data_IF_071886531734
#
_entry.id   IF_071886531734
#
_cell.length_a   1.000
_cell.length_b   1.000
_cell.length_c   1.000
_cell.angle_alpha   90.00
_cell.angle_beta   90.00
_cell.angle_gamma   90.00
#
_symmetry.space_group_name_H-M   'P 1'
#
loop_
_entity.id
_entity.type
_entity.pdbx_description
1 polymer ?
#
# COMPACT_ATOMS: atom_id res chain seq x y z
N UNK A 1 14.88 27.73 1.07
CA UNK A 1 13.94 26.33 0.96
C UNK A 1 13.77 26.16 -0.49
N UNK A 2 14.34 25.45 -1.47
CA UNK A 2 13.82 24.33 -2.16
C UNK A 2 12.98 23.32 -1.49
N UNK A 3 11.81 23.43 -1.96
CA UNK A 3 10.46 22.45 -1.35
C UNK A 3 11.27 20.75 -1.51
N UNK A 4 11.54 20.07 -0.49
CA UNK A 4 12.03 18.72 -0.45
C UNK A 4 10.67 18.23 -1.56
N UNK A 5 9.70 18.50 -1.46
CA UNK A 5 8.08 17.82 -2.41
C UNK A 5 8.67 17.86 -3.39
N UNK A 6 8.95 18.79 -4.01
CA UNK A 6 9.62 19.29 -5.30
C UNK A 6 10.88 18.48 -6.02
N UNK A 7 11.76 18.43 -4.95
CA UNK A 7 12.95 17.36 -5.37
C UNK A 7 12.57 16.20 -5.52
N UNK A 8 12.25 15.38 -4.82
CA UNK A 8 11.76 13.93 -4.88
C UNK A 8 11.11 13.17 -6.11
N UNK A 9 9.94 13.97 -6.05
CA UNK A 9 8.74 14.04 -7.01
C UNK A 9 8.92 14.01 -7.99
N UNK A 10 9.95 15.63 -8.63
CA UNK A 10 10.75 15.67 -9.59
C UNK A 10 11.77 14.27 -10.35
N UNK A 11 12.38 14.11 -9.21
CA UNK A 11 13.41 13.10 -9.78
C UNK A 11 12.62 11.71 -10.20
N UNK A 12 11.77 11.24 -9.17
CA UNK A 12 11.18 10.14 -10.24
C UNK A 12 9.96 10.50 -11.12
N UNK A 13 9.49 11.70 -11.13
CA UNK A 13 9.18 11.98 -12.86
C UNK A 13 9.98 11.85 -14.36
N UNK A 14 11.36 12.31 -13.79
CA UNK A 14 12.15 12.74 -14.88
C UNK A 14 12.77 10.80 -15.28
N UNK A 15 12.82 10.48 -13.85
CA UNK A 15 13.86 8.71 -14.09
C UNK A 15 13.12 7.59 -14.83
N UNK A 16 11.36 7.97 -14.62
CA UNK A 16 10.06 6.93 -14.64
C UNK A 16 9.38 7.04 -15.82
N UNK A 17 9.40 8.79 -16.09
CA UNK A 17 8.05 9.40 -17.23
C UNK A 17 8.62 9.57 -18.22
N UNK A 18 9.74 10.26 -17.98
CA UNK A 18 10.77 11.28 -19.46
C UNK A 18 11.67 9.76 -19.72
N UNK A 19 12.32 9.37 -19.17
CA UNK A 19 13.62 8.41 -19.52
C UNK A 19 12.63 6.82 -19.23
N UNK A 20 11.81 6.27 -18.86
CA UNK A 20 11.41 5.09 -18.72
C UNK A 20 11.98 3.99 -18.14
N UNK A 21 12.74 4.58 -17.00
CA UNK A 21 13.85 3.45 -16.65
C UNK A 21 13.39 2.26 -16.32
N UNK A 22 12.10 2.10 -15.95
CA UNK A 22 11.67 0.84 -15.71
C UNK A 22 11.67 -0.44 -16.91
N UNK A 23 12.35 -1.11 -15.52
CA UNK A 23 13.06 -2.85 -16.36
C UNK A 23 11.71 -3.36 -16.24
N UNK A 24 11.25 -4.22 -17.57
CA UNK A 24 10.30 -5.21 -18.28
C UNK A 24 9.85 -6.35 -17.14
N UNK A 25 11.24 -6.98 -16.52
CA UNK A 25 10.83 -8.41 -16.15
C UNK A 25 10.42 -8.32 -14.84
N UNK A 26 10.27 -7.32 -13.90
CA UNK A 26 9.50 -7.02 -12.34
C UNK A 26 8.20 -6.48 -12.29
N UNK A 27 7.75 -5.75 -13.56
CA UNK A 27 6.77 -5.28 -14.21
C UNK A 27 5.74 -6.38 -14.76
N UNK A 28 4.50 -6.74 -13.98
CA UNK A 28 3.83 -7.47 -14.78
C UNK A 28 2.68 -7.09 -15.92
N UNK A 29 1.99 -7.63 -16.36
CA UNK A 29 1.07 -7.44 -17.47
C UNK A 29 -0.33 -6.47 -17.07
N UNK A 30 -0.93 -6.65 -15.53
CA UNK A 30 -1.43 -5.68 -15.08
C UNK A 30 -1.10 -4.70 -15.29
N UNK A 31 0.80 -4.17 -14.48
CA UNK A 31 1.10 -2.45 -14.84
C UNK A 31 1.30 -2.27 -15.60
N UNK A 32 1.81 -2.70 -16.86
CA UNK A 32 2.01 -2.73 -17.66
C UNK A 32 0.78 -1.83 -18.66
N UNK A 33 0.00 -2.54 -18.70
CA UNK A 33 -1.33 -1.57 -19.39
C UNK A 33 -1.91 -0.53 -18.19
N UNK A 34 -1.83 -0.16 -16.71
CA UNK A 34 -2.01 0.56 -16.18
C UNK A 34 -0.99 1.87 -16.64
N UNK A 35 0.26 1.83 -16.50
CA UNK A 35 1.38 2.68 -16.53
C UNK A 35 1.17 3.22 -18.08
N UNK A 36 0.63 2.31 -18.98
CA UNK A 36 0.52 3.01 -20.62
C UNK A 36 -0.59 3.76 -20.63
N UNK A 37 -1.32 3.95 -19.79
CA UNK A 37 -2.63 4.83 -19.80
C UNK A 37 -2.55 6.03 -18.30
N UNK A 38 -1.32 6.05 -17.52
CA UNK A 38 -0.98 7.30 -16.73
C UNK A 38 -0.69 8.13 -17.46
N UNK A 39 -1.18 9.36 -17.36
CA UNK A 39 -0.75 10.49 -17.00
C UNK A 39 -0.06 11.56 -16.03
N UNK A 40 1.01 12.25 -16.08
CA UNK A 40 1.49 13.19 -15.35
C UNK A 40 1.32 14.49 -15.60
N UNK A 41 0.51 15.45 -15.19
CA UNK A 41 0.26 16.57 -15.75
C UNK A 41 1.16 17.92 -14.84
N UNK A 42 2.94 18.36 -15.54
CA UNK A 42 4.00 19.01 -15.01
C UNK A 42 3.85 20.24 -15.17
N UNK A 43 3.79 21.15 -14.74
CA UNK A 43 4.28 22.77 -14.52
C UNK A 43 5.60 22.99 -14.19
N UNK A 44 6.32 24.53 -14.32
CA UNK A 44 7.05 24.93 -13.91
C UNK A 44 7.26 24.77 -11.86
N UNK A 45 6.22 24.61 -11.63
CA UNK A 45 5.73 24.59 -10.22
C UNK A 45 6.02 23.58 -9.66
N UNK A 46 5.98 21.93 -10.44
CA UNK A 46 5.86 20.99 -10.18
C UNK A 46 4.92 20.34 -10.65
N UNK A 47 4.24 19.13 -9.96
CA UNK A 47 3.34 18.54 -10.34
C UNK A 47 2.16 18.81 -9.88
N UNK A 48 1.17 19.25 -10.77
CA UNK A 48 -0.20 19.81 -11.09
C UNK A 48 -1.26 18.87 -10.78
N UNK A 49 -0.90 17.77 -11.93
CA UNK A 49 -2.38 16.80 -11.53
C UNK A 49 -1.98 15.22 -12.18
N UNK A 50 -2.32 14.42 -11.64
CA UNK A 50 -2.18 12.81 -11.94
C UNK A 50 -3.78 12.44 -12.83
N UNK A 51 -3.73 11.83 -13.74
CA UNK A 51 -4.61 11.60 -14.60
C UNK A 51 -4.02 9.55 -13.96
N UNK A 52 -4.74 9.02 -13.00
CA UNK A 52 -3.95 7.81 -12.92
C UNK A 52 -5.02 6.92 -12.07
N UNK A 53 -5.68 5.91 -12.40
CA UNK A 53 -7.09 5.08 -12.03
C UNK A 53 -6.21 3.95 -11.56
N UNK A 54 -5.69 4.41 -9.75
CA UNK A 54 -5.91 2.95 -9.02
C UNK A 54 -7.19 2.82 -8.46
N UNK A 55 -8.07 1.71 -8.67
CA UNK A 55 -8.76 1.70 -8.26
C UNK A 55 -10.27 2.59 -7.85
N UNK A 56 -10.82 2.56 -6.54
CA UNK A 56 -11.82 3.56 -6.28
C UNK A 56 -10.71 5.06 -5.94
N UNK A 57 -10.04 5.01 -6.24
CA UNK A 57 -8.94 6.32 -5.84
C UNK A 57 -9.23 7.42 -7.04
N UNK A 58 -9.81 9.07 -5.88
CA UNK A 58 -10.14 9.80 -6.67
C UNK A 58 -11.43 10.25 -7.37
N UNK A 59 -12.48 9.01 -7.65
CA UNK A 59 -13.93 9.23 -7.61
C UNK A 59 -14.38 10.44 -6.19
N UNK A 60 -14.60 11.73 -7.02
CA UNK A 60 -14.96 12.72 -6.47
C UNK A 60 -16.71 12.99 -6.49
N UNK A 61 -17.44 12.24 -7.43
CA UNK A 61 -19.21 12.38 -7.37
C UNK A 61 -19.41 12.58 -6.08
N UNK A 62 -20.54 13.32 -6.19
CA UNK A 62 -21.66 13.54 -4.67
C UNK A 62 -22.19 12.11 -4.26
N UNK A 63 -22.85 11.65 -5.49
CA UNK A 63 -23.15 9.96 -5.01
C UNK A 63 -22.19 9.24 -4.36
N UNK A 64 -21.01 9.33 -5.28
CA UNK A 64 -19.91 7.79 -4.66
C UNK A 64 -19.48 8.55 -3.39
N UNK A 65 -19.29 9.60 -3.04
CA UNK A 65 -19.11 9.77 -1.53
C UNK A 65 -20.34 9.01 -0.25
N UNK A 66 -21.15 9.68 -0.81
CA UNK A 66 -22.68 9.04 -0.06
C UNK A 66 -22.24 7.76 -0.09
N UNK A 67 -22.15 7.21 -0.82
CA UNK A 67 -22.23 5.37 -0.86
C UNK A 67 -20.84 4.94 -0.29
N UNK A 68 -20.17 5.53 -0.09
CA UNK A 68 -18.80 5.47 0.50
C UNK A 68 -18.73 5.43 2.05
N UNK A 69 -19.39 6.77 2.06
CA UNK A 69 -19.75 6.81 4.11
C UNK A 69 -20.85 5.51 4.45
N UNK A 70 -21.84 5.59 3.62
CA UNK A 70 -22.75 4.27 3.81
C UNK A 70 -22.11 2.77 4.15
N UNK A 71 -21.46 2.60 3.28
CA UNK A 71 -20.68 1.56 3.32
C UNK A 71 -19.40 1.71 4.61
N UNK A 72 -18.94 2.33 4.85
CA UNK A 72 -18.24 2.75 6.24
C UNK A 72 -18.73 2.43 7.10
N UNK A 73 -20.52 3.03 7.37
CA UNK A 73 -20.76 2.90 8.28
C UNK A 73 -21.82 1.54 8.67
N UNK A 74 -21.97 0.81 7.63
CA UNK A 74 -22.27 -0.60 7.94
C UNK A 74 -20.97 -1.57 8.35
N UNK A 75 -19.84 -1.11 7.74
CA UNK A 75 -18.59 -2.13 8.15
C UNK A 75 -18.46 -1.93 9.82
N UNK A 76 -18.51 -0.41 10.35
CA UNK A 76 -18.48 0.17 11.70
C UNK A 76 -19.88 -0.77 12.40
N UNK A 77 -21.02 -0.91 12.24
CA UNK A 77 -21.56 -1.74 12.82
C UNK A 77 -21.55 -3.17 12.62
N UNK A 78 -20.96 -3.80 11.75
CA UNK A 78 -20.38 -5.15 11.68
C UNK A 78 -18.83 -5.81 12.20
N UNK A 79 -18.02 -5.01 11.88
CA UNK A 79 -16.68 -5.18 12.62
C UNK A 79 -16.63 -5.29 14.33
N UNK A 80 -16.16 -6.04 14.85
CA UNK A 80 -15.73 -6.27 16.51
C UNK A 80 -14.80 -5.44 17.02
N UNK A 81 -13.38 -4.81 16.59
CA UNK A 81 -12.70 -3.86 16.85
C UNK A 81 -12.80 -2.04 16.11
N UNK A 82 -14.36 -1.79 16.50
CA UNK A 82 -14.95 -1.19 15.88
C UNK A 82 -14.05 0.27 16.82
N UNK A 83 -13.98 -0.28 17.95
CA UNK A 83 -13.03 1.60 19.03
C UNK A 83 -11.93 1.82 18.33
N UNK A 84 -10.88 0.44 18.04
CA UNK A 84 -9.80 1.10 17.52
C UNK A 84 -10.04 1.94 15.91
N UNK A 85 -10.82 1.26 15.14
CA UNK A 85 -11.40 1.47 14.21
C UNK A 85 -11.63 3.11 13.89
N UNK A 86 -12.46 3.46 14.56
CA UNK A 86 -12.95 4.90 15.09
C UNK A 86 -11.58 5.47 16.06
N UNK A 87 -10.88 5.06 16.16
CA UNK A 87 -9.78 5.68 17.26
C UNK A 87 -9.06 5.99 16.02
N UNK A 88 -8.55 5.35 15.05
CA UNK A 88 -7.61 5.38 13.79
C UNK A 88 -8.08 6.37 12.83
N UNK A 89 -9.53 6.36 12.51
CA UNK A 89 -10.46 7.16 11.65
C UNK A 89 -10.65 8.69 12.04
N UNK A 90 -9.97 8.97 13.06
CA UNK A 90 -10.16 10.32 13.95
C UNK A 90 -8.61 10.97 13.53
N UNK A 91 -8.06 10.11 13.12
CA UNK A 91 -6.47 10.66 12.75
C UNK A 91 -6.43 11.15 11.16
N UNK A 92 -7.00 9.09 10.76
CA UNK A 92 -7.03 9.03 9.45
C UNK A 92 -7.82 10.47 8.43
N UNK A 93 -8.80 11.11 8.52
CA UNK A 93 -9.25 11.69 8.11
C UNK A 93 -8.67 13.28 8.18
N UNK A 94 -8.15 14.08 8.86
CA UNK A 94 -7.03 15.18 9.17
C UNK A 94 -6.24 14.60 8.65
N UNK A 95 -5.06 13.99 8.17
CA UNK A 95 -4.39 13.30 7.39
C UNK A 95 -4.99 13.31 5.93
N UNK A 96 -6.02 12.64 5.62
CA UNK A 96 -6.12 12.43 3.84
C UNK A 96 -6.46 14.07 3.86
N UNK A 97 -6.79 14.88 4.20
CA UNK A 97 -6.97 16.42 3.68
C UNK A 97 -5.75 17.05 4.13
N UNK A 98 -4.66 16.98 4.88
CA UNK A 98 -3.62 17.44 4.86
C UNK A 98 -2.77 17.15 3.17
N UNK A 99 -2.56 15.58 3.51
CA UNK A 99 -2.54 15.64 2.22
C UNK A 99 -3.38 15.67 0.84
N UNK A 100 -4.37 16.60 0.84
CA UNK A 100 -5.25 16.86 -0.13
C UNK A 100 -5.73 15.41 -0.54
N UNK A 101 -6.03 14.55 -0.11
CA UNK A 101 -7.01 13.53 -0.61
C UNK A 101 -7.63 12.99 -0.68
N UNK A 102 -8.73 12.59 -1.23
CA UNK A 102 -9.95 12.59 -1.19
C UNK A 102 -10.21 10.76 -0.39
N UNK A 103 -10.75 10.94 0.80
CA UNK A 103 -11.20 10.31 1.80
C UNK A 103 -12.25 9.18 1.15
N UNK A 104 -11.84 8.10 0.81
CA UNK A 104 -12.59 6.82 -0.21
C UNK A 104 -12.73 5.74 0.73
N UNK A 105 -13.50 4.92 0.25
CA UNK A 105 -13.95 3.50 0.81
C UNK A 105 -12.44 2.74 1.11
N UNK A 106 -11.41 2.83 -0.17
CA UNK A 106 -9.99 2.17 0.17
C UNK A 106 -9.24 3.15 1.40
N UNK A 107 -9.40 3.92 1.47
CA UNK A 107 -8.69 4.79 2.85
C UNK A 107 -8.97 4.08 4.34
N UNK A 108 -10.54 3.64 3.99
CA UNK A 108 -11.31 2.81 5.58
C UNK A 108 -10.75 1.93 5.40
N UNK A 109 -10.35 0.97 4.55
CA UNK A 109 -9.40 -0.48 4.25
C UNK A 109 -8.52 -0.37 4.93
N UNK A 110 -7.50 0.94 4.51
CA UNK A 110 -6.06 1.10 4.96
C UNK A 110 -6.32 1.66 7.04
N UNK A 111 -7.69 2.36 7.09
CA UNK A 111 -7.78 2.51 8.77
C UNK A 111 -7.80 1.04 9.07
N UNK A 112 -8.60 0.15 8.54
CA UNK A 112 -9.24 -1.13 9.15
C UNK A 112 -7.90 -1.78 9.37
N UNK A 113 -6.68 -1.28 8.26
CA UNK A 113 -5.37 -2.86 8.61
C UNK A 113 -4.86 -1.92 9.63
N UNK A 114 -4.41 -0.67 9.70
CA UNK A 114 -3.72 0.53 10.54
C UNK A 114 -4.40 -0.02 12.02
N UNK A 115 -5.51 -0.06 11.88
CA UNK A 115 -6.30 -0.25 13.87
C UNK A 115 -5.76 -1.62 13.80
N UNK A 116 -5.90 -2.56 13.29
CA UNK A 116 -5.21 -4.34 13.15
C UNK A 116 -3.82 -4.08 13.44
N UNK A 117 -3.17 -3.48 13.01
CA UNK A 117 -1.62 -3.97 13.23
C UNK A 117 -1.29 -3.23 14.33
N UNK A 118 -2.19 -1.96 14.62
CA UNK A 118 -2.20 -1.30 16.24
C UNK A 118 -1.98 -2.28 17.32
N UNK A 119 -2.32 -2.95 17.73
CA UNK A 119 -2.24 -3.89 18.58
C UNK A 119 -1.39 -5.13 18.06
N UNK A 120 -0.47 -4.93 17.41
CA UNK A 120 1.02 -6.06 17.39
C UNK A 120 2.17 -5.52 17.06
N UNK A 121 2.04 -4.14 16.17
CA UNK A 121 2.91 -2.98 17.07
C UNK A 121 3.02 -2.83 18.08
N UNK A 122 4.19 -2.72 18.89
CA UNK A 122 4.28 -1.96 20.36
C UNK A 122 5.04 -0.60 20.40
N UNK A 123 4.40 0.25 20.64
CA UNK A 123 4.86 1.26 20.26
C UNK A 123 6.32 1.55 21.73
N UNK A 124 7.47 1.51 20.87
CA UNK A 124 8.30 1.77 21.67
C UNK A 124 9.34 3.00 21.56
N UNK A 125 10.12 3.64 22.59
CA UNK A 125 11.07 4.97 22.15
C UNK A 125 12.08 4.65 21.36
N UNK A 126 12.37 3.44 20.53
CA UNK A 126 13.09 3.20 19.73
C UNK A 126 12.60 3.41 18.17
N UNK A 127 13.19 4.22 17.11
CA UNK A 127 12.88 4.28 16.42
C UNK A 127 12.59 2.13 15.51
N UNK A 128 11.66 2.56 14.74
CA UNK A 128 11.85 1.02 14.05
C UNK A 128 10.88 0.54 12.78
N UNK A 129 11.39 0.07 11.68
CA UNK A 129 11.51 -0.10 10.33
C UNK A 129 10.53 -0.74 10.15
N UNK A 130 9.88 0.09 9.33
CA UNK A 130 8.69 -0.83 8.14
C UNK A 130 8.97 -0.57 6.77
N UNK A 131 8.44 -2.08 6.31
CA UNK A 131 8.70 -1.53 4.74
C UNK A 131 7.20 -2.39 4.37
N UNK A 132 6.68 -1.55 3.31
CA UNK A 132 5.38 -1.19 2.75
C UNK A 132 5.86 -1.42 1.17
N UNK A 133 5.58 -2.66 0.95
CA UNK A 133 5.34 -3.02 -0.67
C UNK A 133 4.05 -3.06 -1.38
N UNK A 134 4.29 -1.66 -2.37
CA UNK A 134 3.06 -1.53 -3.14
C UNK A 134 1.79 -0.96 -2.15
N UNK A 135 2.16 0.13 -1.63
CA UNK A 135 1.46 1.04 -0.38
C UNK A 135 0.30 1.94 -1.94
N UNK A 136 0.15 2.04 -3.28
CA UNK A 136 -0.43 2.74 -3.94
C UNK A 136 -0.24 4.32 -4.13
N UNK A 137 -0.79 5.11 -3.94
CA UNK A 137 -0.82 6.50 -2.98
C UNK A 137 0.01 6.67 -1.69
N UNK A 138 0.68 5.68 -0.97
CA UNK A 138 1.37 6.18 0.51
C UNK A 138 0.10 6.71 1.36
N UNK A 139 -1.13 6.01 0.88
CA UNK A 139 -1.61 6.59 2.50
C UNK A 139 -1.88 6.13 3.70
N UNK A 140 -1.39 4.20 3.70
CA UNK A 140 -1.53 3.22 4.71
C UNK A 140 0.11 3.96 5.44
N UNK A 141 1.23 3.98 4.21
CA UNK A 141 2.78 4.33 5.27
C UNK A 141 2.40 5.76 5.85
N UNK A 142 2.08 6.70 5.40
CA UNK A 142 1.15 7.69 5.84
C UNK A 142 0.82 7.63 7.08
N UNK A 143 -0.25 6.52 7.30
CA UNK A 143 -1.34 6.65 8.07
C UNK A 143 -0.78 5.83 9.46
N UNK A 144 0.25 4.68 8.99
CA UNK A 144 1.13 4.35 10.30
C UNK A 144 2.38 5.21 10.86
N UNK A 145 2.71 6.28 9.79
CA UNK A 145 3.72 7.37 10.63
C UNK A 145 2.56 8.16 11.58
N UNK A 146 1.43 8.40 11.45
CA UNK A 146 0.26 9.45 11.86
C UNK A 146 0.31 8.68 13.48
N UNK A 147 -0.02 7.26 13.16
CA UNK A 147 -0.08 6.68 14.49
C UNK A 147 1.11 6.01 15.32
N UNK A 148 2.26 6.50 14.64
CA UNK A 148 3.81 5.61 15.20
C UNK A 148 4.58 7.10 14.87
N UNK A 149 4.62 8.00 15.26
CA UNK A 149 5.93 9.11 14.94
C UNK A 149 7.24 8.71 14.64
N UNK A 150 7.58 7.23 16.03
CA UNK A 150 8.94 7.02 15.77
C UNK A 150 9.26 6.02 14.22
N UNK A 151 7.82 5.70 13.81
CA UNK A 151 8.53 4.45 12.57
C UNK A 151 9.16 5.27 11.65
N UNK A 152 9.80 4.57 11.22
CA UNK A 152 10.60 5.05 9.60
C UNK A 152 9.90 4.06 8.51
N UNK A 153 9.27 4.98 7.43
CA UNK A 153 8.70 4.11 6.24
C UNK A 153 9.72 4.11 5.62
N UNK A 154 9.61 2.79 4.98
CA UNK A 154 10.04 2.22 3.43
C UNK A 154 9.28 2.09 2.38
N UNK A 155 8.77 2.78 1.85
CA UNK A 155 7.79 2.19 0.88
C UNK A 155 8.52 1.81 -0.60
N UNK A 156 8.48 0.55 -0.80
CA UNK A 156 8.50 -0.19 -1.82
C UNK A 156 7.75 -0.38 -2.82
N UNK A 157 7.98 0.08 -4.44
CA UNK A 157 6.97 -0.10 -5.62
C UNK A 157 7.53 0.11 -6.44
N UNK A 158 6.94 0.22 -7.91
CA UNK A 158 7.45 0.26 -9.27
C UNK A 158 7.85 2.50 -9.30
N UNK A 159 8.95 2.25 -10.16
CA UNK A 159 9.25 3.87 -10.31
C UNK A 159 8.00 4.69 -10.71
N UNK A 160 7.28 4.33 -11.28
CA UNK A 160 5.97 5.33 -11.32
C UNK A 160 4.88 5.77 -10.38
N UNK A 161 4.90 4.65 -10.17
CA UNK A 161 4.09 4.53 -8.47
C UNK A 161 4.31 4.97 -7.15
N UNK A 162 5.87 4.95 -6.80
CA UNK A 162 6.55 5.52 -5.86
C UNK A 162 6.56 7.32 -6.30
N UNK A 163 6.08 8.17 -7.57
CA UNK A 163 5.63 9.03 -7.58
C UNK A 163 4.72 9.78 -6.97
N UNK A 164 3.57 8.67 -6.65
CA UNK A 164 2.32 9.12 -5.96
C UNK A 164 2.77 9.03 -4.73
N UNK A 165 3.46 8.22 -4.41
CA UNK A 165 3.43 7.89 -2.96
C UNK A 165 4.44 8.86 -2.17
N UNK A 166 5.55 9.42 -3.09
CA UNK A 166 6.59 10.31 -2.82
C UNK A 166 5.53 12.01 -2.23
N UNK A 167 4.96 12.20 -3.40
CA UNK A 167 3.85 13.15 -3.79
C UNK A 167 2.89 13.34 -2.21
N UNK A 168 2.31 12.87 -2.22
CA UNK A 168 1.09 12.42 -1.59
C UNK A 168 1.84 12.74 0.14
N UNK A 169 2.81 11.54 0.56
CA UNK A 169 3.66 11.55 1.79
C UNK A 169 4.17 13.00 1.99
N UNK A 170 4.87 13.45 1.41
CA UNK A 170 5.26 14.70 1.27
C UNK A 170 4.69 15.84 1.63
N UNK A 171 2.85 15.84 0.88
CA UNK A 171 2.14 16.69 1.54
C UNK A 171 1.83 16.60 2.97
N UNK A 172 1.16 15.75 3.63
CA UNK A 172 1.31 15.06 4.41
C UNK A 172 1.91 15.50 5.80
N UNK A 173 3.57 15.51 5.43
CA UNK A 173 4.36 15.47 6.74
C UNK A 173 5.86 16.51 5.73
N UNK A 174 5.62 17.54 5.66
CA UNK A 174 6.45 18.60 4.76
C UNK A 174 7.44 18.73 5.81
N UNK A 175 6.80 18.50 7.01
CA UNK A 175 8.33 18.54 8.28
C UNK A 175 8.81 17.37 8.47
N UNK A 176 8.86 16.37 7.87
CA UNK A 176 9.62 15.17 7.81
C UNK A 176 10.93 14.95 6.81
N UNK A 177 11.74 14.23 7.29
CA UNK A 177 13.28 14.02 6.49
C UNK A 177 12.53 12.91 5.17
N UNK A 178 12.60 13.08 3.96
CA UNK A 178 12.29 12.12 3.29
C UNK A 178 13.40 11.96 2.31
N UNK A 179 13.40 10.86 1.81
CA UNK A 179 14.53 10.32 0.93
C UNK A 179 14.27 9.31 0.01
N UNK A 180 15.11 9.10 -1.38
CA UNK A 180 14.94 8.15 -2.85
C UNK A 180 16.07 7.47 -2.23
N UNK A 181 16.31 6.28 -2.18
CA UNK A 181 17.25 5.35 -2.76
C UNK A 181 17.37 5.65 -4.30
N UNK A 182 18.70 5.41 -4.39
CA UNK A 182 19.63 5.37 -5.74
C UNK A 182 20.81 4.74 -5.58
N UNK A 183 21.41 4.39 -6.89
CA UNK A 183 22.77 4.33 -6.98
C UNK A 183 23.93 5.31 -6.40
N UNK A 184 23.32 6.64 -7.01
CA UNK A 184 23.98 7.84 -6.63
C UNK A 184 23.88 8.17 -5.39
N UNK A 185 22.75 8.47 -4.60
CA UNK A 185 22.39 8.37 -3.07
C UNK A 185 23.14 7.38 -1.55
N UNK A 186 23.24 6.35 -2.11
CA UNK A 186 23.85 5.07 -1.66
C UNK A 186 25.07 5.13 -1.70
N UNK A 187 26.08 5.91 -2.59
CA UNK A 187 27.39 5.76 -2.47
C UNK A 187 27.84 6.98 -1.03
N UNK A 188 26.88 7.62 -0.90
CA UNK A 188 26.57 8.26 0.63
C UNK A 188 26.58 7.76 1.43
N UNK A 189 26.09 6.27 1.78
CA UNK A 189 25.46 5.44 2.91
C UNK A 189 23.88 6.02 2.50
N UNK A 190 22.75 5.14 2.95
CA UNK A 190 21.58 5.10 3.57
C UNK A 190 21.65 6.16 4.30
N UNK A 191 20.59 7.55 3.85
CA UNK A 191 20.24 8.06 5.01
C UNK A 191 19.14 7.21 6.49
N UNK A 192 19.73 6.82 6.65
CA UNK A 192 18.66 6.28 8.21
C UNK A 192 18.11 6.69 9.53
N UNK A 193 18.52 8.15 9.04
CA UNK A 193 17.62 8.95 9.89
C UNK A 193 16.56 9.22 9.49
N UNK A 194 15.98 9.48 8.24
CA UNK A 194 14.99 10.37 7.19
C UNK A 194 13.27 9.18 7.86
N UNK A 195 12.77 10.04 7.81
CA UNK A 195 11.52 9.09 8.20
C UNK A 195 10.67 8.85 7.08
N UNK A 196 10.78 9.15 6.22
CA UNK A 196 10.47 8.51 5.20
C UNK A 196 11.32 8.21 3.44
N UNK A 197 11.42 6.51 3.45
CA UNK A 197 12.32 6.34 2.51
C UNK A 197 11.95 5.61 0.87
N UNK A 198 12.21 6.25 0.24
CA UNK A 198 11.36 5.39 -1.26
C UNK A 198 12.30 4.62 -2.39
N UNK A 199 12.29 3.87 -2.20
CA UNK A 199 12.72 2.94 -3.03
C UNK A 199 12.35 2.05 -4.37
N UNK A 200 12.72 1.87 -5.35
CA UNK A 200 11.83 1.28 -6.44
C UNK A 200 12.17 -0.23 -6.60
N UNK A 201 11.58 -1.68 -6.86
CA UNK A 201 11.97 -2.69 -6.92
C UNK A 201 13.16 -2.76 -7.60
N UNK A 202 13.36 -2.30 -8.39
CA UNK A 202 14.81 -2.23 -9.17
C UNK A 202 16.08 -2.36 -8.20
N UNK A 203 15.99 -1.47 -7.21
CA UNK A 203 17.19 -0.66 -6.21
C UNK A 203 16.81 -1.49 -4.81
N UNK A 204 16.27 -2.36 -4.66
CA UNK A 204 15.74 -2.77 -3.63
C UNK A 204 16.99 -3.60 -2.99
N UNK A 205 18.28 -4.27 -3.91
CA UNK A 205 19.41 -4.86 -3.20
C UNK A 205 20.14 -3.54 -2.75
N UNK A 206 19.95 -2.47 -2.83
CA UNK A 206 20.86 -1.39 -1.69
C UNK A 206 20.31 -1.56 -0.73
N UNK A 207 19.04 -1.56 -0.14
CA UNK A 207 18.41 -2.15 1.10
C UNK A 207 19.41 -3.33 2.05
N UNK A 208 19.89 -3.90 1.40
CA UNK A 208 21.02 -4.64 1.96
C UNK A 208 21.45 -4.74 3.67
N UNK A 209 21.44 -3.66 3.82
CA UNK A 209 22.13 -3.61 5.53
C UNK A 209 21.28 -3.05 6.07
N UNK A 210 19.70 -3.19 5.85
CA UNK A 210 18.64 -2.63 6.49
C UNK A 210 17.90 -3.52 6.93
N UNK A 211 17.59 -4.04 8.60
CA UNK A 211 16.92 -4.60 8.81
C UNK A 211 15.18 -4.01 9.28
N UNK A 212 14.20 -4.78 8.93
CA UNK A 212 12.75 -4.63 9.54
C UNK A 212 12.06 -5.02 10.20
N UNK A 213 11.54 -4.02 11.32
CA UNK A 213 10.88 -5.07 12.23
C UNK A 213 9.14 -5.10 11.63
N UNK A 214 9.09 -4.59 10.84
CA UNK A 214 7.63 -5.12 10.17
C UNK A 214 7.70 -4.83 8.45
N UNK A 215 7.05 -5.73 8.17
CA UNK A 215 6.62 -5.72 6.62
C UNK A 215 5.29 -5.76 6.32
N UNK A 216 4.76 -4.65 4.94
CA UNK A 216 2.91 -4.73 4.98
C UNK A 216 3.01 -4.98 3.51
N UNK A 217 1.72 -5.65 2.52
CA UNK A 217 1.44 -5.70 1.69
C UNK A 217 -0.28 -5.47 1.42
N UNK A 218 -0.37 -4.89 0.99
CA UNK A 218 -2.46 -4.62 0.82
C UNK A 218 -2.74 -4.60 -0.29
N UNK A 219 -3.34 -5.48 -1.15
CA UNK A 219 -4.06 -5.51 -2.71
C UNK A 219 -3.16 -5.33 -3.62
N UNK A 220 -1.51 -5.40 -3.28
CA UNK A 220 -0.36 -5.30 -4.32
C UNK A 220 0.05 -6.51 -4.93
N UNK A 221 0.42 -7.77 -4.06
CA UNK A 221 1.24 -8.86 -4.68
C UNK A 221 0.80 -9.87 -5.53
N UNK A 222 -1.12 -9.51 -5.29
CA UNK A 222 -1.91 -10.22 -6.15
C UNK A 222 -1.93 -10.03 -7.52
N UNK A 223 -1.02 -8.53 -7.63
CA UNK A 223 -0.73 -8.02 -9.28
C UNK A 223 0.68 -8.25 -9.49
N UNK A 224 1.36 -8.95 -8.83
CA UNK A 224 2.56 -9.25 -9.60
C UNK A 224 2.48 -10.89 -9.98
N UNK A 225 3.85 -10.87 -11.17
CA UNK A 225 4.35 -12.42 -11.36
C UNK A 225 4.53 -12.98 -9.91
N UNK A 226 4.66 -14.39 -9.91
CA UNK A 226 5.11 -15.35 -8.96
C UNK A 226 6.50 -15.07 -8.83
N UNK A 227 7.26 -14.68 -9.30
CA UNK A 227 8.70 -14.61 -9.27
C UNK A 227 9.32 -13.43 -8.55
N UNK A 228 8.09 -12.20 -9.07
CA UNK A 228 8.55 -11.24 -8.25
C UNK A 228 8.19 -10.90 -6.76
N UNK A 229 6.71 -11.88 -6.64
CA UNK A 229 6.26 -12.39 -5.78
C UNK A 229 7.54 -13.34 -4.82
N UNK A 230 8.10 -14.08 -5.57
CA UNK A 230 9.13 -14.94 -4.86
C UNK A 230 10.24 -14.17 -4.16
N UNK A 231 10.51 -13.37 -4.95
CA UNK A 231 12.01 -12.65 -4.32
C UNK A 231 11.68 -10.96 -3.66
N UNK A 232 9.91 -10.81 -3.35
CA UNK A 232 10.03 -10.21 -2.25
C UNK A 232 9.91 -11.02 -1.02
N UNK A 233 9.31 -12.07 -1.19
CA UNK A 233 9.77 -13.32 0.60
C UNK A 233 10.96 -13.26 0.89
N UNK A 234 11.78 -13.80 -0.54
CA UNK A 234 13.11 -13.67 0.10
C UNK A 234 14.05 -12.59 0.53
N UNK A 235 13.60 -11.41 0.14
CA UNK A 235 14.28 -10.19 0.38
C UNK A 235 13.76 -10.34 1.81
N UNK A 236 12.63 -10.39 2.10
CA UNK A 236 12.21 -9.85 3.72
C UNK A 236 12.77 -11.41 4.67
N UNK A 237 12.52 -12.14 4.26
CA UNK A 237 13.49 -13.58 5.02
C UNK A 237 15.25 -13.14 5.29
N UNK A 238 15.65 -12.17 4.52
CA UNK A 238 16.92 -11.82 4.95
C UNK A 238 17.25 -10.90 5.54
N UNK A 239 16.11 -9.98 5.68
CA UNK A 239 16.01 -8.63 6.32
C UNK A 239 15.33 -8.55 7.32
N UNK A 240 14.64 -9.24 7.44
CA UNK A 240 13.22 -8.86 8.78
C UNK A 240 14.24 -9.46 10.34
N UNK A 241 14.03 -8.42 11.84
CA UNK A 241 14.22 -9.22 12.25
C UNK A 241 13.61 -10.30 13.02
N UNK A 242 14.41 -10.86 14.31
CA UNK A 242 13.59 -12.25 15.08
C UNK A 242 12.69 -11.29 15.34
N UNK A 243 10.82 -11.90 15.47
CA UNK A 243 10.21 -11.32 15.99
C UNK A 243 9.23 -10.44 15.18
N UNK A 244 9.91 -10.30 14.07
CA UNK A 244 9.29 -9.05 12.68
C UNK A 244 7.35 -9.73 12.99
N UNK A 245 6.71 -8.59 11.78
CA UNK A 245 5.53 -8.71 11.70
C UNK A 245 5.28 -8.88 10.11
N UNK A 246 4.99 -9.83 9.81
CA UNK A 246 4.51 -9.58 8.38
C UNK A 246 2.78 -9.69 8.17
N UNK A 247 2.09 -8.60 7.49
CA UNK A 247 1.05 -8.53 7.49
C UNK A 247 0.71 -8.36 5.98
N UNK A 248 0.16 -9.85 5.52
CA UNK A 248 -0.32 -9.78 3.66
C UNK A 248 -1.60 -9.87 3.39
N UNK A 249 -2.27 -8.69 2.82
CA UNK A 249 -3.48 -9.07 2.37
C UNK A 249 -3.95 -8.83 1.08
N UNK A 250 -4.16 -9.93 0.31
CA UNK A 250 -4.80 -10.13 -1.25
C UNK A 250 -6.03 -11.17 -1.50
N UNK A 251 -6.34 -10.92 -2.52
CA UNK A 251 -6.93 -11.96 -3.10
C UNK A 251 -6.46 -13.50 -3.28
N UNK A 252 -7.83 -14.30 -3.09
CA UNK A 252 -7.15 -15.80 -3.04
C UNK A 252 -6.79 -16.38 -4.06
N UNK A 253 -7.47 -15.66 -4.91
CA UNK A 253 -7.24 -15.85 -6.73
C UNK A 253 -7.24 -14.45 -7.40
N UNK A 254 -6.41 -14.00 -8.33
CA UNK A 254 -6.62 -13.45 -9.30
C UNK A 254 -5.86 -13.78 -10.42
N UNK A 255 -6.45 -13.50 -11.82
CA UNK A 255 -6.38 -13.57 -13.06
C UNK A 255 -5.97 -11.93 -13.49
N UNK A 256 -4.21 -12.16 -14.06
CA UNK A 256 -3.59 -10.89 -14.79
C UNK A 256 -4.04 -10.74 -16.36
N UNK A 257 -3.81 -9.60 -16.59
CA UNK A 257 -4.19 -9.36 -17.93
C UNK A 257 -3.41 -10.29 -19.17
N UNK A 258 -2.15 -10.59 -18.89
CA UNK A 258 -1.24 -11.35 -19.83
C UNK A 258 -1.55 -13.16 -19.48
N UNK A 259 -2.67 -13.51 -18.79
CA UNK A 259 -2.96 -14.75 -18.48
C UNK A 259 -2.65 -15.75 -17.27
N UNK A 260 -1.80 -14.70 -16.59
CA UNK A 260 -1.10 -15.18 -15.33
C UNK A 260 -1.95 -15.52 -14.40
N UNK A 261 -2.04 -15.98 -13.13
CA UNK A 261 -2.64 -16.33 -12.06
C UNK A 261 -1.81 -16.59 -11.35
N UNK A 262 -2.53 -15.55 -9.86
CA UNK A 262 -1.42 -15.39 -8.69
C UNK A 262 -2.00 -16.07 -7.43
N UNK A 263 -2.13 -16.77 -6.84
CA UNK A 263 -3.03 -17.44 -5.61
C UNK A 263 -2.46 -17.15 -4.17
N UNK A 264 -2.85 -16.80 -3.26
CA UNK A 264 -2.31 -15.72 -1.87
C UNK A 264 -1.84 -17.69 -1.29
N UNK A 265 -2.61 -18.49 -1.77
CA UNK A 265 -2.26 -19.92 -0.41
C UNK A 265 -0.69 -20.70 -1.24
N UNK A 266 -0.50 -19.74 -2.46
CA UNK A 266 0.72 -20.62 -3.07
C UNK A 266 1.89 -19.62 -2.78
N UNK A 267 1.86 -18.44 -2.12
CA UNK A 267 2.70 -17.29 -2.22
C UNK A 267 3.95 -18.04 -1.35
N UNK A 268 5.07 -17.66 -1.11
CA UNK A 268 6.79 -18.73 -0.85
C UNK A 268 6.20 -18.71 1.14
N UNK A 269 4.94 -18.85 1.90
CA UNK A 269 5.15 -19.15 2.68
C UNK A 269 5.73 -20.07 3.02
N UNK A 270 6.36 -20.52 4.54
CA UNK A 270 7.62 -21.52 5.61
C UNK A 270 6.60 -21.83 6.20
N UNK A 271 6.65 -23.18 6.90
CA UNK A 271 5.78 -23.74 8.02
C UNK A 271 6.36 -23.32 9.28
N UNK A 272 7.45 -22.92 9.10
CA UNK A 272 8.09 -22.25 10.26
C UNK A 272 7.64 -20.87 10.47
N UNK A 273 7.03 -20.09 9.34
CA UNK A 273 6.35 -19.01 9.98
C UNK A 273 5.53 -19.38 11.48
N UNK A 274 5.22 -18.18 11.45
CA UNK A 274 4.64 -18.26 13.11
C UNK A 274 3.29 -17.37 12.97
N UNK A 275 2.16 -18.17 12.14
CA UNK A 275 0.87 -17.49 12.03
C UNK A 275 0.12 -16.69 13.03
N UNK A 276 -0.41 -15.92 12.93
CA UNK A 276 -0.87 -15.14 13.83
C UNK A 276 -2.61 -14.75 13.65
N UNK A 277 -2.66 -14.48 12.65
CA UNK A 277 -4.09 -14.31 11.67
C UNK A 277 -3.63 -14.97 9.96
N UNK A 278 -4.79 -15.83 10.02
CA UNK A 278 -5.31 -16.19 8.46
C UNK A 278 -6.45 -16.82 8.31
N UNK A 279 -7.13 -16.05 7.58
CA UNK A 279 -8.72 -15.84 7.53
C UNK A 279 -8.94 -14.66 6.22
N UNK A 280 -10.25 -15.18 5.92
CA UNK A 280 -11.05 -13.92 4.65
C UNK A 280 -11.00 -12.87 5.35
N UNK A 281 -10.64 -11.87 4.92
CA UNK A 281 -10.17 -10.15 5.18
C UNK A 281 -11.68 -9.33 5.96
N UNK A 282 -12.02 -9.65 6.52
CA UNK A 282 -13.56 -8.89 7.56
C UNK A 282 -13.71 -7.82 6.62
N UNK A 283 -13.06 -6.71 6.10
CA UNK A 283 -13.47 -5.20 5.74
C UNK A 283 -13.37 -5.06 4.00
N UNK A 284 -13.18 -6.55 3.77
CA UNK A 284 -12.56 -6.12 2.50
C UNK A 284 -13.77 -7.19 1.76
N UNK A 285 -14.98 -7.44 2.09
CA UNK A 285 -16.27 -8.28 1.26
C UNK A 285 -16.86 -7.81 0.31
N UNK A 286 -17.85 -7.03 0.73
CA UNK A 286 -18.26 -5.68 -0.11
C UNK A 286 -18.17 -4.21 -0.39
N UNK A 287 -18.92 -3.78 -0.92
CA UNK A 287 -19.04 -2.16 -1.11
C UNK A 287 -20.35 -2.01 -1.60
N UNK A 288 -20.64 -0.27 -1.61
CA UNK A 288 -22.20 0.03 -2.08
C UNK A 288 -21.43 0.53 -3.35
N UNK A 289 -22.52 0.27 -4.56
CA UNK A 289 -21.96 0.44 -5.52
C UNK A 289 -23.82 0.58 -6.24
N UNK A 290 -24.12 1.94 -7.90
CA UNK A 290 -24.64 1.93 -8.38
C UNK A 290 -24.68 0.69 -9.75
N UNK A 291 -23.46 0.69 -9.99
CA UNK A 291 -23.16 0.41 -11.31
C UNK A 291 -22.83 -0.90 -10.97
N UNK A 292 -22.00 -1.56 -10.05
CA UNK A 292 -21.45 -3.26 -9.91
C UNK A 292 -22.61 -4.16 -9.34
N UNK A 293 -23.78 -3.92 -9.47
CA UNK A 293 -24.74 -4.79 -8.33
C UNK A 293 -25.11 -6.23 -9.10
N UNK A 294 -24.17 -6.67 -10.78
CA UNK A 294 -23.84 -7.61 -10.95
C UNK A 294 -23.04 -8.85 -10.47
N UNK A 295 -22.61 -8.26 -9.41
CA UNK A 295 -21.37 -8.78 -8.20
C UNK A 295 -22.33 -8.81 -7.04
N UNK A 296 -23.34 -8.62 -6.81
CA UNK A 296 -24.14 -8.60 -5.31
C UNK A 296 -24.55 -9.72 -5.15
N UNK A 297 -25.18 -9.94 -3.75
CA UNK A 297 -25.90 -10.98 -3.04
C UNK A 297 -27.10 -11.28 -3.70
N UNK A 298 -27.81 -12.25 -4.15
CA UNK A 298 -29.16 -13.07 -4.65
C UNK A 298 -29.99 -13.29 -3.68
N UNK A 299 -30.72 -12.76 -3.30
CA UNK A 299 -31.88 -13.24 -2.76
C UNK A 299 -33.51 -13.04 -3.37
N UNK A 300 -34.45 -14.88 -3.06
CA UNK A 300 -34.98 -15.12 -3.69
C UNK A 300 -34.79 -14.84 -5.57
N UNK A 301 -33.54 -15.52 -6.07
CA UNK A 301 -33.18 -14.61 -7.43
C UNK A 301 -33.19 -13.69 -7.63
N UNK A 302 -33.19 -12.35 -6.89
CA UNK A 302 -33.19 -11.28 -7.31
C UNK A 302 -31.77 -10.72 -6.34
N UNK A 303 -31.03 -9.88 -7.51
CA UNK A 303 -30.07 -9.08 -6.87
C UNK A 303 -30.52 -8.25 -5.92
N UNK A 304 -29.21 -8.21 -4.66
CA UNK A 304 -30.12 -6.95 -3.81
C UNK A 304 -29.33 -5.71 -4.24
N UNK A 305 -30.13 -4.67 -4.34
CA UNK A 305 -29.29 -3.42 -4.98
C UNK A 305 -28.36 -2.80 -4.00
N UNK A 306 -27.63 -2.22 -4.99
CA UNK A 306 -26.36 -1.62 -4.06
C UNK A 306 -25.62 -2.08 -3.30
N UNK A 307 -25.46 -3.31 -2.99
CA UNK A 307 -24.66 -4.16 -2.70
C UNK A 307 -23.56 -4.95 -3.92
N UNK A 308 -22.67 -4.68 -3.48
CA UNK A 308 -21.32 -5.44 -4.99
C UNK A 308 -20.26 -6.41 -3.62
N UNK A 309 -19.96 -7.14 -4.09
CA UNK A 309 -18.50 -7.93 -3.63
C UNK A 309 -17.43 -7.91 -4.60
N UNK A 310 -16.41 -7.89 -3.76
CA UNK A 310 -15.30 -7.29 -4.47
C UNK A 310 -15.14 -8.16 -5.02
N UNK A 311 -14.20 -8.28 -6.51
CA UNK A 311 -13.83 -9.14 -7.63
C UNK A 311 -13.13 -10.31 -6.92
N UNK A 312 -13.52 -11.28 -6.30
CA UNK A 312 -12.70 -12.25 -5.68
C UNK A 312 -12.56 -12.09 -4.30
N UNK A 313 -12.45 -13.22 -3.17
CA UNK A 313 -12.39 -13.25 -2.10
C UNK A 313 -11.18 -12.78 -1.58
N UNK A 314 -11.13 -11.44 -1.00
CA UNK A 314 -9.90 -11.26 0.18
C UNK A 314 -9.67 -11.50 1.03
N UNK A 315 -8.58 -12.05 1.14
CA UNK A 315 -7.80 -13.23 2.29
C UNK A 315 -6.68 -12.69 2.86
N UNK A 316 -6.23 -12.21 4.58
CA UNK A 316 -5.48 -11.56 5.13
C UNK A 316 -4.40 -12.80 6.31
N UNK A 317 -3.42 -12.44 6.08
CA UNK A 317 -2.71 -13.21 7.04
C UNK A 317 -1.55 -12.15 7.72
N UNK A 318 -1.08 -12.61 9.06
CA UNK A 318 -0.23 -11.47 9.82
C UNK A 318 0.68 -12.60 10.16
N UNK A 319 1.51 -12.53 10.40
CA UNK A 319 2.57 -13.68 10.72
C UNK A 319 4.41 -13.22 11.28
N UNK A 320 4.56 -13.85 11.84
CA UNK A 320 6.47 -13.84 12.21
C UNK A 320 7.03 -14.38 11.13
N UNK A 321 7.45 -14.04 9.95
CA UNK A 321 8.72 -14.83 9.26
C UNK A 321 9.43 -15.41 9.82
N UNK A 322 9.89 -16.90 9.34
CA UNK A 322 11.21 -17.57 9.77
C UNK A 322 12.16 -16.34 9.05
N UNK A 323 13.28 -16.15 9.39
CA UNK A 323 14.36 -14.76 9.44
C UNK A 323 15.54 -16.40 8.93
N UNK A 324 15.83 -16.15 7.75
CA UNK A 324 17.12 -16.74 6.99
C UNK A 324 18.69 -16.42 7.50
N UNK A 325 18.82 -16.63 8.57
CA UNK A 325 20.17 -16.68 9.19
C UNK A 325 21.02 -16.32 7.96
N UNK A 326 22.16 -15.04 7.89
CA UNK A 326 23.11 -14.67 7.17
C UNK A 326 23.79 -15.50 7.52
#
# INVERSE_FOLDING_TARGET
MIDQETSISSRLYKDYYLTDKTPGQLVSSHWKAIHERSEVDVSPQGIEKFKFELGDYGYSKPHHKFLNWATIVLYLFRLENKNDIVWVLRKAIPLARRMKFPFTYDCFRQVCTAALLSRYIIASDRKFKVINIGDGYGFLSALIKELFPNAQLYLVDLGKTLLFQSYYCAKGFSDKDHYLVSRESTRMGIDTAADFVYCSTEDLALLDDVSFDAAINVASMQEMNTETIRYYFQFLRGHMVPNNLFYCCNRLEKYLAGGEVTRFLSYPWDERDRVLIDEPCPWQRFYLSFHRTERGPKFFNRRVPLIAYYDGDMHHRLSTLHVLKG
#
